data_IF_022152064662
#
_entry.id   IF_022152064662
#
_cell.length_a   1.000
_cell.length_b   1.000
_cell.length_c   1.000
_cell.angle_alpha   90.00
_cell.angle_beta   90.00
_cell.angle_gamma   90.00
#
_symmetry.space_group_name_H-M   'P 1'
#
loop_
_entity.id
_entity.type
_entity.pdbx_description
1 polymer ?
#
# COMPACT_ATOMS: atom_id res chain seq x y z
N UNK A 1 12.04 -42.01 23.31
CA UNK A 1 11.36 -40.90 24.21
C UNK A 1 11.67 -39.62 23.34
N UNK A 2 11.11 -38.87 22.49
CA UNK A 2 11.64 -37.44 22.28
C UNK A 2 11.00 -37.42 21.45
N UNK A 3 9.94 -36.08 22.30
CA UNK A 3 8.79 -35.52 21.66
C UNK A 3 9.58 -34.29 21.65
N UNK A 4 9.41 -34.08 20.39
CA UNK A 4 9.77 -32.28 19.75
C UNK A 4 8.87 -31.71 19.90
N UNK A 5 8.91 -30.97 21.25
CA UNK A 5 7.72 -29.34 20.90
C UNK A 5 7.95 -28.77 19.79
N UNK A 6 7.05 -28.84 18.58
CA UNK A 6 6.92 -27.61 17.62
C UNK A 6 6.32 -26.11 18.09
N UNK A 7 7.49 -25.32 18.32
CA UNK A 7 6.66 -23.99 18.34
C UNK A 7 5.57 -23.74 17.33
N UNK A 8 4.53 -23.06 17.88
CA UNK A 8 3.65 -22.95 16.37
C UNK A 8 4.11 -21.60 15.86
N UNK A 9 4.49 -21.64 14.29
CA UNK A 9 4.79 -20.35 13.39
C UNK A 9 3.27 -18.86 14.13
N UNK A 10 4.00 -18.36 14.78
CA UNK A 10 3.49 -17.04 15.05
C UNK A 10 2.33 -16.60 13.60
N UNK A 11 0.74 -16.71 14.07
CA UNK A 11 0.23 -16.42 12.92
C UNK A 11 0.50 -14.74 12.44
N UNK A 12 0.94 -14.35 11.96
CA UNK A 12 1.60 -12.66 11.29
C UNK A 12 0.41 -12.06 10.97
N UNK A 13 -0.70 -12.57 11.11
CA UNK A 13 -2.53 -12.07 10.61
C UNK A 13 -2.72 -11.67 11.93
N UNK A 14 -2.52 -11.65 13.02
CA UNK A 14 -3.12 -11.25 14.34
C UNK A 14 -2.68 -10.47 15.06
N UNK A 15 -2.58 -9.14 15.11
CA UNK A 15 -2.28 -7.49 15.44
C UNK A 15 -3.21 -7.06 15.07
N UNK A 16 -4.58 -6.97 15.60
CA UNK A 16 -5.77 -5.72 15.43
C UNK A 16 -5.10 -4.33 16.50
N UNK A 17 -4.41 -3.46 15.31
CA UNK A 17 -4.11 -2.13 16.54
C UNK A 17 -4.88 -0.76 16.36
N UNK A 18 -5.55 -0.53 17.27
CA UNK A 18 -6.84 0.56 17.50
C UNK A 18 -5.80 1.75 17.22
N UNK A 19 -5.41 2.37 16.24
CA UNK A 19 -4.65 3.60 15.79
C UNK A 19 -4.59 3.63 14.19
N UNK A 20 -5.00 4.67 13.57
CA UNK A 20 -5.87 4.16 12.34
C UNK A 20 -4.19 5.06 11.34
N UNK A 21 -3.29 5.24 11.93
CA UNK A 21 -2.27 5.78 11.21
C UNK A 21 -1.11 4.40 10.40
N UNK A 22 -1.23 4.16 9.34
CA UNK A 22 -0.52 3.41 8.26
C UNK A 22 0.99 3.65 8.91
N UNK A 23 1.90 2.64 9.14
CA UNK A 23 2.66 2.24 9.12
C UNK A 23 3.56 2.62 7.78
N UNK A 24 4.38 3.79 8.03
CA UNK A 24 5.67 4.29 7.06
C UNK A 24 6.87 3.63 6.94
N UNK A 25 7.22 3.25 5.58
CA UNK A 25 8.88 3.13 5.94
C UNK A 25 9.95 4.30 6.57
N UNK A 26 11.11 4.15 6.97
CA UNK A 26 11.53 4.81 7.97
C UNK A 26 12.24 6.09 6.53
N UNK A 27 12.27 5.87 4.95
CA UNK A 27 12.60 6.76 4.18
C UNK A 27 11.23 7.05 3.43
N UNK A 28 9.59 6.52 3.98
CA UNK A 28 8.30 7.10 3.83
C UNK A 28 8.35 6.79 2.04
N UNK A 29 8.76 5.81 1.83
CA UNK A 29 8.47 5.21 0.12
C UNK A 29 7.38 4.50 0.04
N UNK A 30 6.71 3.96 1.68
CA UNK A 30 5.91 2.74 1.27
C UNK A 30 5.07 2.68 2.41
N UNK A 31 3.78 2.78 2.86
CA UNK A 31 3.21 2.05 3.66
C UNK A 31 3.03 0.57 3.57
N UNK A 32 2.52 0.43 4.80
CA UNK A 32 2.52 -1.23 5.56
C UNK A 32 1.05 -1.06 5.37
N UNK A 33 0.29 -2.06 4.83
CA UNK A 33 -1.18 -2.59 5.13
C UNK A 33 -0.52 -4.34 4.95
N UNK A 34 -1.61 -4.83 6.34
CA UNK A 34 -1.11 -6.56 6.63
C UNK A 34 0.22 -6.94 5.69
N UNK A 35 1.08 -6.02 6.40
CA UNK A 35 2.25 -6.83 6.27
C UNK A 35 2.69 -6.39 4.83
N UNK A 36 1.92 -6.01 3.86
CA UNK A 36 2.57 -5.89 2.28
C UNK A 36 2.88 -4.06 2.05
N UNK A 37 3.93 -3.96 1.37
CA UNK A 37 4.03 -2.79 1.30
C UNK A 37 3.66 -2.20 0.21
N UNK A 38 3.15 -0.92 0.57
CA UNK A 38 2.55 -0.21 -1.43
C UNK A 38 3.23 0.82 -1.13
N UNK A 39 3.35 1.74 -2.16
CA UNK A 39 4.06 2.93 -2.76
C UNK A 39 3.18 4.00 -2.30
N UNK A 40 3.90 4.99 -1.45
CA UNK A 40 3.47 6.25 -1.43
C UNK A 40 3.09 7.23 -2.16
N UNK A 41 2.23 8.39 -1.94
CA UNK A 41 2.27 9.11 -3.41
C UNK A 41 3.26 9.84 -3.70
N UNK A 42 3.65 10.59 -4.07
CA UNK A 42 5.04 11.49 -4.43
C UNK A 42 4.76 12.76 -3.65
N UNK A 43 5.73 12.31 -2.72
CA UNK A 43 5.63 13.64 -1.74
C UNK A 43 6.01 15.12 -2.59
N UNK A 44 7.09 15.15 -3.68
CA UNK A 44 7.23 16.21 -3.99
C UNK A 44 6.24 16.97 -5.32
N UNK A 45 5.07 16.32 -5.23
CA UNK A 45 4.15 17.09 -6.14
C UNK A 45 3.89 18.59 -5.14
N UNK A 46 3.16 19.29 -6.08
CA UNK A 46 2.62 20.26 -5.67
C UNK A 46 1.50 20.17 -5.24
N UNK A 47 1.02 20.95 -4.15
CA UNK A 47 -0.39 21.07 -3.10
C UNK A 47 -1.30 20.29 -3.88
N UNK A 48 -1.86 21.41 -4.54
CA UNK A 48 -2.77 21.44 -5.61
C UNK A 48 -2.91 20.56 -6.54
N UNK A 49 -1.95 19.99 -6.79
CA UNK A 49 -1.76 19.03 -7.87
C UNK A 49 -2.04 17.67 -7.40
N UNK A 50 -1.64 17.60 -6.04
CA UNK A 50 -1.76 16.64 -5.55
C UNK A 50 -3.31 16.32 -5.00
N UNK A 51 -3.76 17.59 -4.29
CA UNK A 51 -5.32 17.49 -4.35
C UNK A 51 -6.34 17.43 -5.46
N UNK A 52 -6.03 17.53 -6.56
CA UNK A 52 -6.62 17.65 -7.73
C UNK A 52 -6.43 16.09 -8.02
N UNK A 53 -5.17 15.02 -7.89
CA UNK A 53 -5.20 13.98 -8.26
C UNK A 53 -6.40 12.66 -7.31
N UNK A 54 -6.10 13.51 -5.83
CA UNK A 54 -6.58 12.47 -5.05
C UNK A 54 -8.35 12.73 -5.28
N UNK A 55 -9.04 13.85 -6.03
CA UNK A 55 -10.19 13.98 -6.11
C UNK A 55 -10.55 13.56 -7.29
N UNK A 56 -9.54 13.04 -8.44
CA UNK A 56 -9.99 12.53 -9.40
C UNK A 56 -9.95 10.49 -8.82
N UNK A 57 -9.22 10.45 -8.16
CA UNK A 57 -9.06 8.85 -7.82
C UNK A 57 -10.44 8.50 -6.61
N UNK A 58 -10.94 9.35 -5.88
CA UNK A 58 -11.88 9.37 -5.41
C UNK A 58 -13.24 9.61 -6.17
N UNK A 59 -13.33 9.96 -7.26
CA UNK A 59 -14.19 9.89 -8.37
C UNK A 59 -14.20 9.23 -9.42
N UNK A 60 -13.20 8.10 -9.18
CA UNK A 60 -13.06 7.02 -10.12
C UNK A 60 -13.26 5.69 -9.30
N UNK A 61 -12.96 5.96 -7.93
CA UNK A 61 -13.63 4.90 -7.16
C UNK A 61 -15.15 4.52 -6.71
N UNK A 62 -15.48 6.59 -7.04
CA UNK A 62 -17.13 6.06 -6.46
C UNK A 62 -17.81 5.28 -7.89
N UNK A 63 -16.86 5.72 -9.45
CA UNK A 63 -17.71 5.68 -10.69
C UNK A 63 -17.34 3.74 -10.46
N UNK A 64 -16.51 3.12 -10.12
CA UNK A 64 -16.37 1.83 -9.82
C UNK A 64 -17.17 1.29 -9.16
N UNK A 65 -17.62 1.83 -7.54
CA UNK A 65 -18.74 1.21 -7.28
C UNK A 65 -20.32 1.38 -8.11
N UNK A 66 -20.57 2.49 -8.74
CA UNK A 66 -21.66 2.59 -9.42
C UNK A 66 -21.40 1.53 -10.25
N UNK A 67 -20.62 1.64 -11.39
CA UNK A 67 -20.63 0.27 -12.33
C UNK A 67 -21.13 -1.18 -11.92
N UNK A 68 -19.96 -1.44 -10.67
CA UNK A 68 -20.60 -2.56 -10.46
C UNK A 68 -22.11 -2.58 -9.80
N UNK A 69 -22.88 -1.80 -9.40
CA UNK A 69 -24.13 -2.01 -8.81
C UNK A 69 -24.92 -1.71 -9.96
N UNK A 70 -24.67 -1.56 -11.01
CA UNK A 70 -25.92 -1.23 -12.24
C UNK A 70 -24.70 -2.38 -13.42
N UNK A 71 -24.15 -3.41 -12.97
CA UNK A 71 -24.02 -4.57 -13.75
C UNK A 71 -23.04 -4.11 -15.38
N UNK A 72 -22.74 -2.93 -15.36
CA UNK A 72 -22.12 -2.28 -16.40
C UNK A 72 -20.51 -2.89 -16.13
N UNK A 73 -20.59 -3.17 -17.64
CA UNK A 73 -19.01 -4.05 -18.08
C UNK A 73 -18.23 -2.71 -18.05
N UNK A 74 -18.91 -2.13 -19.45
CA UNK A 74 -17.98 -0.87 -19.92
C UNK A 74 -18.06 0.22 -19.30
N UNK A 75 -18.93 1.09 -18.70
CA UNK A 75 -18.61 2.01 -17.22
C UNK A 75 -17.39 1.03 -16.12
N UNK A 76 -17.44 -0.09 -15.87
CA UNK A 76 -16.58 -0.49 -14.77
C UNK A 76 -15.05 -0.41 -15.65
N UNK A 77 -14.68 -0.90 -16.81
CA UNK A 77 -13.57 -1.22 -17.23
C UNK A 77 -13.04 0.81 -17.87
N UNK A 78 -13.73 1.46 -17.82
CA UNK A 78 -13.48 3.53 -17.76
C UNK A 78 -13.00 3.65 -16.38
N UNK A 79 -13.50 2.68 -16.03
CA UNK A 79 -13.91 3.24 -14.11
C UNK A 79 -12.39 2.88 -13.20
N UNK A 80 -11.84 1.74 -13.74
CA UNK A 80 -10.82 0.84 -12.99
C UNK A 80 -9.84 1.63 -14.38
N UNK A 81 -9.82 2.01 -15.62
CA UNK A 81 -8.00 3.14 -16.14
C UNK A 81 -8.59 4.25 -15.58
N UNK A 82 -9.39 4.89 -15.42
CA UNK A 82 -9.21 6.08 -14.36
C UNK A 82 -8.35 6.47 -13.37
N UNK A 83 -8.93 5.02 -12.17
CA UNK A 83 -8.00 5.18 -11.22
C UNK A 83 -6.69 4.34 -10.85
N UNK A 84 -6.40 3.90 -11.90
CA UNK A 84 -5.08 3.51 -12.42
C UNK A 84 -4.19 4.75 -12.66
N UNK A 85 -5.05 5.52 -13.77
CA UNK A 85 -4.36 6.71 -14.34
C UNK A 85 -3.96 7.89 -13.11
N UNK A 86 -5.06 7.94 -12.32
CA UNK A 86 -5.13 9.02 -11.18
C UNK A 86 -3.96 8.48 -9.82
N UNK A 87 -3.64 7.02 -9.84
CA UNK A 87 -2.51 6.14 -9.10
C UNK A 87 -1.23 6.72 -9.21
N UNK A 88 -1.00 6.29 -11.31
CA UNK A 88 0.17 6.41 -11.68
C UNK A 88 0.50 8.00 -11.59
N UNK A 89 -0.45 9.26 -11.84
CA UNK A 89 -0.15 10.46 -11.48
C UNK A 89 0.62 10.29 -10.34
N UNK A 90 -0.44 9.95 -9.44
CA UNK A 90 0.23 10.31 -7.85
C UNK A 90 1.45 9.34 -7.83
N UNK A 91 2.21 8.88 -8.11
CA UNK A 91 3.35 8.13 -8.47
C UNK A 91 3.14 6.63 -7.70
N UNK A 92 2.18 6.48 -6.99
CA UNK A 92 1.54 5.33 -6.45
C UNK A 92 2.06 3.99 -7.58
N UNK A 93 2.18 3.97 -8.88
CA UNK A 93 2.16 3.38 -9.33
C UNK A 93 3.23 3.45 -10.55
N UNK A 94 3.02 2.86 -12.03
CA UNK A 94 4.69 2.69 -12.54
C UNK A 94 5.69 3.53 -12.14
N UNK A 95 6.62 4.42 -13.07
CA UNK A 95 7.76 4.70 -12.34
C UNK A 95 8.03 4.98 -11.05
N UNK A 96 8.71 5.26 -10.31
CA UNK A 96 9.48 5.27 -9.02
C UNK A 96 9.99 6.63 -9.25
N UNK A 97 8.97 7.62 -8.09
CA UNK A 97 9.41 9.22 -8.26
C UNK A 97 10.81 9.45 -7.33
N UNK A 98 11.77 8.29 -7.10
CA UNK A 98 13.28 8.56 -6.20
C UNK A 98 14.56 8.30 -7.71
N UNK A 99 15.13 9.08 -7.15
CA UNK A 99 16.27 9.20 -7.93
C UNK A 99 17.48 8.70 -7.48
N UNK A 100 17.74 7.44 -6.51
CA UNK A 100 18.60 6.95 -6.18
C UNK A 100 19.52 5.58 -6.48
N UNK A 101 18.59 5.71 -7.74
CA UNK A 101 18.41 4.01 -7.75
C UNK A 101 17.94 2.60 -7.13
N UNK A 102 17.30 3.18 -6.38
CA UNK A 102 16.96 2.30 -4.79
C UNK A 102 15.28 1.46 -5.90
N UNK A 103 16.34 -0.25 -5.65
CA UNK A 103 14.51 -0.94 -6.44
C UNK A 103 13.70 -0.97 -5.36
N UNK A 104 11.94 -0.84 -6.25
CA UNK A 104 10.97 -0.56 -6.17
C UNK A 104 10.38 -2.15 -5.32
N UNK A 105 9.99 -2.30 -4.42
CA UNK A 105 9.30 -3.41 -3.45
C UNK A 105 8.20 -2.93 -3.24
N UNK A 106 7.34 -1.88 -4.07
CA UNK A 106 5.86 -2.09 -4.02
C UNK A 106 5.23 -3.26 -4.45
N UNK A 107 3.95 -3.49 -3.24
CA UNK A 107 3.73 -5.27 -3.02
C UNK A 107 4.53 -5.59 -2.90
N UNK A 108 5.39 -6.02 -2.42
CA UNK A 108 6.01 -7.05 -1.50
C UNK A 108 5.86 -6.94 0.02
N UNK A 109 6.28 -7.85 0.38
CA UNK A 109 6.11 -8.60 1.70
C UNK A 109 6.90 -7.75 2.89
N UNK A 110 6.82 -7.19 3.34
CA UNK A 110 7.94 -6.68 4.11
C UNK A 110 8.80 -6.94 4.30
N UNK A 111 8.63 -8.53 5.30
CA UNK A 111 9.81 -9.25 5.22
C UNK A 111 10.71 -9.76 4.36
N UNK A 112 10.48 -9.61 2.77
CA UNK A 112 11.19 -10.00 2.07
C UNK A 112 11.98 -8.80 1.49
N UNK A 113 12.24 -7.76 1.82
CA UNK A 113 12.51 -6.84 1.89
C UNK A 113 13.76 -5.89 2.84
N UNK A 114 14.48 -4.91 2.82
CA UNK A 114 15.44 -4.15 3.29
C UNK A 114 14.59 -3.88 4.26
N UNK A 115 13.68 -3.77 4.43
CA UNK A 115 12.76 -3.16 5.73
C UNK A 115 12.14 -4.13 6.61
N UNK A 116 12.59 -5.47 6.75
CA UNK A 116 12.28 -6.84 7.30
C UNK A 116 12.56 -6.42 8.52
N UNK A 117 13.83 -6.21 9.26
CA UNK A 117 14.62 -5.99 10.49
C UNK A 117 13.66 -5.02 11.51
N UNK A 118 13.50 -3.38 10.78
CA UNK A 118 13.26 -2.70 11.36
C UNK A 118 11.89 -2.92 11.48
N UNK A 119 10.92 -3.55 10.83
CA UNK A 119 9.28 -3.72 11.29
C UNK A 119 9.09 -5.27 11.96
N UNK A 120 9.95 -5.77 12.05
CA UNK A 120 9.88 -6.97 13.12
C UNK A 120 10.31 -5.67 14.59
N UNK A 121 11.17 -4.68 14.51
CA UNK A 121 11.37 -4.50 15.65
C UNK A 121 10.62 -3.88 15.88
N UNK A 122 9.60 -3.00 14.99
CA UNK A 122 8.46 -1.98 15.30
C UNK A 122 7.42 -2.83 16.41
N UNK A 123 6.76 -4.26 15.38
CA UNK A 123 5.65 -4.99 15.98
C UNK A 123 6.23 -5.45 17.27
N UNK A 124 7.74 -5.50 17.51
CA UNK A 124 7.92 -5.98 18.90
C UNK A 124 7.56 -5.13 19.86
N UNK A 125 7.49 -3.94 19.79
CA UNK A 125 7.61 -2.66 20.62
C UNK A 125 6.31 -2.28 20.89
N UNK A 126 4.91 -2.62 19.70
CA UNK A 126 3.74 -2.39 19.88
C UNK A 126 3.23 -3.24 20.43
N UNK A 127 3.64 -4.39 20.47
CA UNK A 127 3.12 -5.96 20.96
C UNK A 127 3.10 -6.04 22.70
#
# INVERSE_FOLDING_TARGET
MSVATRLPAADVNAVTVASSTPVLTPDGRYLIVRGRLWRTANPHLRDDVRAGLVSALMDARRAVKAARRDDDAGRLAAARAAVDRAKTALGERGLVWWSDGAHDFNRHLVKNTPYADWFAALVAHDA
#
